data_IF_847980409144
#
_entry.id   IF_847980409144
#
_cell.length_a   1.000
_cell.length_b   1.000
_cell.length_c   1.000
_cell.angle_alpha   90.00
_cell.angle_beta   90.00
_cell.angle_gamma   90.00
#
_symmetry.space_group_name_H-M   'P 1'
#
loop_
_entity.id
_entity.type
_entity.pdbx_description
1 polymer ?
#
# COMPACT_ATOMS: atom_id res chain seq x y z
N UNK A 1 2.46 4.77 -14.57
CA UNK A 1 1.59 3.36 -13.62
C UNK A 1 2.75 2.97 -13.36
N UNK A 2 2.54 2.56 -12.38
CA UNK A 2 3.23 1.84 -11.11
C UNK A 2 2.75 0.32 -11.62
N UNK A 3 3.97 -0.66 -11.21
CA UNK A 3 3.77 -2.14 -11.61
C UNK A 3 4.41 -3.18 -10.83
N UNK A 4 3.94 -3.74 -9.97
CA UNK A 4 4.58 -4.74 -9.09
C UNK A 4 3.84 -6.19 -8.66
N UNK A 5 4.90 -6.89 -8.67
CA UNK A 5 4.41 -8.61 -8.29
C UNK A 5 3.91 -8.20 -6.86
N UNK A 6 2.98 -8.61 -6.63
CA UNK A 6 2.55 -9.23 -5.09
C UNK A 6 2.06 -10.33 -5.31
N UNK A 7 2.74 -11.22 -3.79
CA UNK A 7 2.46 -12.32 -3.87
C UNK A 7 2.22 -12.45 -1.81
N UNK A 8 1.03 -13.21 -1.24
CA UNK A 8 0.55 -13.26 -0.37
C UNK A 8 1.23 -14.49 0.24
N UNK A 9 2.31 -14.16 1.68
CA UNK A 9 2.94 -15.72 2.53
C UNK A 9 1.10 -16.22 3.12
N UNK A 10 1.41 -17.72 3.80
CA UNK A 10 0.42 -18.10 3.87
C UNK A 10 0.24 -17.97 5.48
N UNK A 11 1.65 -17.32 6.47
CA UNK A 11 1.68 -17.65 7.54
C UNK A 11 2.59 -16.67 8.10
N UNK A 12 2.73 -16.54 9.01
CA UNK A 12 4.20 -15.59 10.27
C UNK A 12 4.99 -16.63 9.85
N UNK A 13 4.77 -17.48 9.52
CA UNK A 13 6.23 -18.70 10.02
C UNK A 13 6.95 -18.72 8.73
N UNK A 14 5.88 -18.29 7.62
CA UNK A 14 6.62 -17.89 6.49
C UNK A 14 6.96 -17.05 6.13
N UNK A 15 6.79 -15.73 6.46
CA UNK A 15 7.24 -14.48 6.37
C UNK A 15 8.36 -14.66 7.65
N UNK A 16 8.65 -15.05 8.86
CA UNK A 16 9.92 -14.90 9.84
C UNK A 16 10.85 -15.76 8.58
N UNK A 17 10.38 -17.06 8.02
CA UNK A 17 11.44 -17.84 7.41
C UNK A 17 11.92 -16.61 6.03
N UNK A 18 11.27 -16.23 5.43
CA UNK A 18 11.69 -15.37 4.62
C UNK A 18 12.53 -13.93 5.01
N UNK A 19 12.07 -13.40 6.01
CA UNK A 19 12.86 -12.53 6.86
C UNK A 19 14.86 -13.08 7.12
N UNK A 20 14.24 -14.20 7.72
CA UNK A 20 15.99 -14.90 7.15
C UNK A 20 16.94 -15.15 6.26
N UNK A 21 16.01 -15.77 5.34
CA UNK A 21 16.76 -15.73 4.15
C UNK A 21 17.02 -14.83 3.21
N UNK A 22 16.46 -13.57 3.62
CA UNK A 22 16.85 -12.15 2.92
C UNK A 22 17.79 -11.15 3.61
N UNK A 23 17.89 -12.09 5.00
CA UNK A 23 18.48 -10.70 6.10
C UNK A 23 19.95 -10.56 5.89
N UNK A 24 20.87 -11.23 4.70
CA UNK A 24 21.93 -10.51 4.60
C UNK A 24 21.75 -9.17 3.37
N UNK A 25 20.50 -9.15 2.65
CA UNK A 25 20.38 -8.22 1.93
C UNK A 25 19.64 -7.29 2.17
N UNK A 26 18.89 -7.11 3.91
CA UNK A 26 18.53 -6.17 4.24
C UNK A 26 19.09 -4.56 4.15
N UNK A 27 17.87 -3.93 4.22
CA UNK A 27 18.29 -2.16 3.81
C UNK A 27 18.20 -1.75 4.86
N UNK A 28 16.69 -1.39 5.02
CA UNK A 28 16.06 -0.80 6.23
C UNK A 28 14.29 -1.64 6.71
N UNK A 29 13.70 -1.09 7.95
CA UNK A 29 12.59 -1.50 8.26
C UNK A 29 11.93 -0.18 8.36
N UNK A 30 10.30 0.04 7.94
CA UNK A 30 9.97 1.21 7.83
C UNK A 30 8.45 0.67 9.21
N UNK A 31 8.35 1.60 9.64
CA UNK A 31 7.08 1.32 10.61
C UNK A 31 6.05 2.59 9.75
N UNK A 32 4.69 1.39 9.14
CA UNK A 32 3.74 2.89 8.26
C UNK A 32 2.89 2.67 8.85
N UNK A 33 2.03 4.23 8.96
CA UNK A 33 0.23 4.11 9.30
C UNK A 33 -0.30 4.56 7.80
N UNK A 34 -1.00 3.95 7.23
CA UNK A 34 -2.17 4.06 6.21
C UNK A 34 -3.33 4.77 6.72
N UNK A 35 -3.70 5.75 6.71
CA UNK A 35 -5.15 6.12 6.97
C UNK A 35 -5.85 6.85 5.25
N UNK A 36 -7.20 6.32 5.33
CA UNK A 36 -7.82 6.34 4.02
C UNK A 36 -9.00 7.56 4.33
N UNK A 37 -9.00 8.27 2.70
CA UNK A 37 -10.38 9.33 3.08
C UNK A 37 -11.27 9.13 1.78
N UNK A 38 -12.30 9.20 1.78
CA UNK A 38 -13.02 9.06 0.76
C UNK A 38 -14.26 10.19 0.95
N UNK A 39 -15.26 10.29 -0.04
CA UNK A 39 -16.20 11.46 -0.16
C UNK A 39 -17.63 10.41 0.89
N UNK A 40 -18.48 11.76 1.41
CA UNK A 40 -19.47 11.05 2.20
C UNK A 40 -20.12 9.79 0.80
N UNK A 41 -20.30 9.71 0.11
CA UNK A 41 -21.10 8.89 -1.15
C UNK A 41 -20.03 7.80 -1.85
N UNK A 42 -18.74 7.74 -1.09
CA UNK A 42 -17.66 7.07 -1.87
C UNK A 42 -17.35 6.84 -3.03
N UNK A 43 -17.13 8.65 -3.53
CA UNK A 43 -17.04 9.08 -4.58
C UNK A 43 -15.79 8.66 -5.35
N UNK A 44 -14.67 8.31 -4.73
CA UNK A 44 -13.46 8.36 -5.26
C UNK A 44 -13.76 6.32 -5.23
N UNK A 45 -14.13 5.25 -4.32
CA UNK A 45 -14.15 3.99 -3.97
C UNK A 45 -14.95 3.80 -5.54
N UNK A 46 -16.49 4.18 -5.49
CA UNK A 46 -16.77 4.11 -6.83
C UNK A 46 -16.25 4.21 -8.05
N UNK A 47 -15.18 5.03 -8.25
CA UNK A 47 -14.09 5.62 -9.29
C UNK A 47 -13.22 4.11 -9.18
N UNK A 48 -13.12 3.74 -8.50
CA UNK A 48 -11.71 2.56 -7.97
C UNK A 48 -10.96 3.71 -7.90
N UNK A 49 -11.08 4.50 -6.86
CA UNK A 49 -9.75 5.22 -6.61
C UNK A 49 -10.42 4.92 -5.30
N UNK A 50 -8.43 5.62 -4.37
CA UNK A 50 -8.48 5.23 -3.00
C UNK A 50 -7.50 6.70 -2.75
N UNK A 51 -7.99 7.72 -2.20
CA UNK A 51 -6.99 8.80 -1.36
C UNK A 51 -6.06 8.31 0.18
N UNK A 52 -5.02 8.36 -0.06
CA UNK A 52 -3.96 7.67 1.33
C UNK A 52 -3.46 8.89 1.98
N UNK A 53 -3.68 8.73 3.33
CA UNK A 53 -2.14 9.39 3.96
C UNK A 53 -1.41 7.83 4.43
N UNK A 54 -0.42 8.26 4.20
CA UNK A 54 1.05 7.34 4.83
C UNK A 54 2.11 8.22 5.92
N UNK A 55 1.90 7.98 6.96
CA UNK A 55 2.87 8.23 7.62
C UNK A 55 4.14 7.26 8.09
N UNK A 56 5.46 7.49 8.11
CA UNK A 56 6.19 6.65 8.33
C UNK A 56 7.05 7.18 9.53
N UNK A 57 7.61 6.27 10.45
CA UNK A 57 8.25 5.68 11.51
C UNK A 57 8.03 6.80 12.71
N UNK A 58 6.92 6.72 13.34
CA UNK A 58 6.50 7.90 14.14
C UNK A 58 6.37 9.40 13.38
N UNK A 59 5.79 9.68 12.63
CA UNK A 59 5.64 11.22 11.47
C UNK A 59 7.30 11.58 11.15
N UNK A 60 8.56 10.88 10.92
CA UNK A 60 9.31 11.15 10.21
C UNK A 60 8.98 11.84 8.84
N UNK A 61 8.01 11.32 8.28
CA UNK A 61 7.84 11.57 6.78
C UNK A 61 6.12 10.79 6.72
N UNK A 62 5.60 11.85 6.23
CA UNK A 62 3.80 11.56 5.29
C UNK A 62 3.54 12.00 3.47
N UNK A 63 3.18 11.08 3.38
CA UNK A 63 3.06 10.96 1.92
C UNK A 63 1.74 10.93 1.68
N UNK A 64 1.23 12.05 0.89
CA UNK A 64 -0.32 11.74 0.49
C UNK A 64 0.44 11.07 -1.22
N UNK A 65 -0.87 9.75 -1.28
CA UNK A 65 -1.22 9.21 -2.71
C UNK A 65 -2.77 9.27 -2.97
N UNK A 66 -2.81 9.37 -4.35
CA UNK A 66 -3.51 9.07 -5.11
C UNK A 66 -3.54 7.84 -6.09
N UNK A 67 -4.41 6.50 -5.59
CA UNK A 67 -4.04 5.45 -6.58
C UNK A 67 -5.28 4.97 -7.02
N UNK A 68 -5.72 5.19 -8.99
CA UNK A 68 -6.47 4.91 -9.53
C UNK A 68 -6.42 3.83 -10.25
N UNK A 69 -7.80 3.23 -10.88
CA UNK A 69 -8.06 2.20 -11.52
C UNK A 69 -7.31 0.86 -11.03
N UNK A 70 -6.97 0.19 -10.42
CA UNK A 70 -5.86 -0.78 -10.41
C UNK A 70 -6.52 -1.98 -10.82
N UNK A 71 -5.28 -2.90 -11.05
CA UNK A 71 -5.65 -4.05 -11.88
C UNK A 71 -4.80 -5.26 -11.38
N UNK A 72 -5.47 -6.27 -10.85
CA UNK A 72 -4.23 -7.18 -10.48
C UNK A 72 -4.67 -8.50 -10.82
N UNK A 73 -3.66 -9.71 -11.44
CA UNK A 73 -3.93 -9.96 -12.20
C UNK A 73 -2.32 -11.42 -12.18
N UNK A 74 -2.47 -12.55 -12.09
CA UNK A 74 -1.12 -13.71 -11.65
C UNK A 74 -0.32 -13.29 -11.58
N UNK A 75 -0.40 -12.45 -9.97
CA UNK A 75 0.32 -11.65 -8.86
C UNK A 75 0.85 -10.67 -9.45
N UNK A 76 0.65 -10.18 -10.58
CA UNK A 76 1.13 -8.73 -10.99
C UNK A 76 -0.19 -7.70 -11.17
N UNK A 77 -0.09 -6.22 -9.89
CA UNK A 77 -0.33 -4.87 -10.31
C UNK A 77 -0.15 -4.32 -10.69
N UNK A 78 -1.37 -3.18 -11.44
CA UNK A 78 -0.82 -2.58 -12.34
C UNK A 78 -1.77 -1.15 -11.83
N UNK A 79 -1.14 -0.56 -11.31
CA UNK A 79 -2.47 1.03 -10.95
C UNK A 79 -1.81 2.22 -11.31
N UNK A 80 -2.92 3.04 -11.72
CA UNK A 80 -2.00 4.90 -11.99
C UNK A 80 -2.12 5.15 -10.58
N UNK A 81 -0.96 5.50 -10.29
CA UNK A 81 -0.43 5.72 -8.51
C UNK A 81 0.31 7.70 -8.90
N UNK A 82 -0.06 8.61 -8.03
CA UNK A 82 0.81 9.17 -7.98
C UNK A 82 1.01 9.85 -6.48
N UNK A 83 2.12 10.18 -5.93
CA UNK A 83 2.36 10.76 -4.61
C UNK A 83 3.03 11.89 -4.50
N UNK A 84 2.55 12.64 -3.09
CA UNK A 84 3.26 13.73 -3.19
C UNK A 84 3.84 13.62 -1.84
N UNK A 85 4.99 14.41 -1.49
CA UNK A 85 5.04 14.56 0.15
C UNK A 85 4.69 15.79 0.42
N UNK A 86 3.90 15.21 2.11
CA UNK A 86 3.55 16.05 2.41
C UNK A 86 4.16 16.36 4.11
N UNK A 87 3.79 17.72 4.72
CA UNK A 87 4.16 18.13 5.91
C UNK A 87 3.61 17.17 7.00
N UNK A 88 4.31 16.20 7.73
CA UNK A 88 3.75 15.28 8.80
C UNK A 88 2.26 16.13 9.57
N UNK A 89 2.84 17.30 10.43
CA UNK A 89 1.69 17.82 11.20
C UNK A 89 0.52 18.35 10.18
N UNK A 90 0.75 18.91 9.07
CA UNK A 90 -0.17 19.34 8.11
C UNK A 90 -0.98 18.09 8.04
N UNK A 91 -0.09 16.62 7.52
CA UNK A 91 -1.01 15.14 7.37
C UNK A 91 -1.71 15.03 8.72
N UNK A 92 -1.26 15.34 10.05
CA UNK A 92 -1.59 14.64 11.66
C UNK A 92 -3.03 16.09 11.51
N UNK A 93 -2.86 16.89 11.23
CA UNK A 93 -4.45 17.82 11.35
C UNK A 93 -5.50 17.97 9.93
N UNK A 94 -5.05 17.10 8.85
CA UNK A 94 -6.07 16.46 7.82
C UNK A 94 -6.52 15.03 8.46
N UNK A 95 -5.92 14.15 9.20
CA UNK A 95 -6.26 13.12 9.42
C UNK A 95 -7.62 13.67 10.70
N UNK A 96 -7.22 14.26 11.72
CA UNK A 96 -8.01 14.82 12.57
C UNK A 96 -8.84 15.28 12.33
N UNK A 97 -9.02 15.75 10.92
CA UNK A 97 -9.69 16.91 10.31
C UNK A 97 -9.64 16.91 8.81
N UNK A 98 -10.33 15.89 8.42
CA UNK A 98 -10.73 15.17 6.79
C UNK A 98 -10.77 16.50 5.54
N UNK A 99 -11.41 17.40 5.70
CA UNK A 99 -12.04 18.23 5.21
C UNK A 99 -10.33 19.43 4.85
N UNK A 100 -9.89 19.40 5.60
CA UNK A 100 -8.49 20.25 5.28
C UNK A 100 -7.63 19.56 4.07
N UNK A 101 -7.46 18.34 3.47
CA UNK A 101 -6.89 17.95 2.97
C UNK A 101 -7.62 18.67 1.69
N UNK A 102 -8.67 19.20 1.25
CA UNK A 102 -9.16 19.78 0.49
C UNK A 102 -8.62 21.48 0.32
N UNK A 103 -8.04 22.00 1.41
CA UNK A 103 -7.73 23.18 1.23
C UNK A 103 -6.15 23.55 0.82
N UNK A 104 -5.59 22.13 0.32
CA UNK A 104 -3.87 21.87 0.09
C UNK A 104 -3.79 22.43 -1.14
N UNK A 105 -4.19 23.92 -1.60
CA UNK A 105 -3.71 24.61 -2.75
C UNK A 105 -2.75 23.94 -4.02
N UNK A 106 -1.46 23.28 -3.04
CA UNK A 106 -0.79 23.13 -3.69
C UNK A 106 -0.32 22.07 -4.46
N UNK A 107 -1.55 21.04 -3.90
CA UNK A 107 -1.55 19.14 -4.24
C UNK A 107 -2.18 19.31 -5.49
N UNK A 108 -1.60 18.56 -6.24
CA UNK A 108 -1.78 18.29 -7.52
C UNK A 108 -3.09 17.20 -7.87
N UNK A 109 -2.79 15.90 -6.69
CA UNK A 109 -3.21 14.82 -6.03
C UNK A 109 -4.69 15.87 -5.92
N UNK A 110 -5.15 16.66 -4.80
CA UNK A 110 -6.09 16.90 -4.48
C UNK A 110 -6.94 18.10 -5.37
N UNK A 111 -6.29 18.68 -6.51
CA UNK A 111 -6.81 19.44 -7.44
C UNK A 111 -7.43 17.73 -8.12
N UNK A 112 -6.96 16.70 -8.51
CA UNK A 112 -7.66 15.67 -9.45
C UNK A 112 -8.86 15.06 -8.50
N UNK A 113 -8.55 15.13 -6.97
CA UNK A 113 -9.31 14.86 -6.30
C UNK A 113 -11.04 15.59 -6.20
N UNK A 114 -10.38 16.95 -6.25
CA UNK A 114 -11.98 18.12 -6.72
C UNK A 114 -12.17 17.37 -7.97
N UNK A 115 -11.31 17.55 -8.98
CA UNK A 115 -11.82 17.93 -10.64
C UNK A 115 -12.29 16.28 -11.19
N UNK A 116 -11.44 15.51 -10.64
CA UNK A 116 -11.67 14.63 -11.51
C UNK A 116 -12.77 13.23 -11.28
N UNK A 117 -13.00 13.53 -9.98
CA UNK A 117 -13.79 12.72 -8.90
C UNK A 117 -15.32 13.13 -7.96
N UNK A 118 -15.21 15.08 -8.64
CA UNK A 118 -16.07 15.72 -8.46
C UNK A 118 -16.33 15.69 -6.54
N UNK A 119 -15.33 15.61 -5.93
CA UNK A 119 -15.11 15.47 -4.19
C UNK A 119 -15.22 17.39 -3.67
N UNK A 120 -16.31 17.41 -3.55
CA UNK A 120 -15.89 19.61 -3.56
C UNK A 120 -17.02 19.42 -2.69
N UNK A 121 -18.17 19.66 -2.95
CA UNK A 121 -19.32 19.86 -1.72
C UNK A 121 -19.57 19.09 -0.59
N UNK A 122 -19.43 17.73 -0.75
CA UNK A 122 -19.80 17.05 0.63
C UNK A 122 -18.43 16.97 1.43
N UNK A 123 -17.36 17.74 1.08
CA UNK A 123 -15.97 17.42 1.86
C UNK A 123 -15.35 15.85 1.34
N UNK A 124 -14.34 15.59 2.49
CA UNK A 124 -13.97 13.90 2.84
C UNK A 124 -14.44 13.36 4.51
N UNK A 125 -14.46 11.96 4.04
CA UNK A 125 -15.21 11.77 5.42
C UNK A 125 -13.60 10.89 5.77
N UNK A 126 -12.69 10.76 6.69
CA UNK A 126 -11.61 9.56 7.64
C UNK A 126 -12.38 7.59 7.50
N UNK A 127 -11.90 6.94 6.69
CA UNK A 127 -12.34 5.22 6.65
C UNK A 127 -11.85 4.80 7.92
N UNK A 128 -10.74 5.67 8.29
CA UNK A 128 -9.96 5.01 9.08
C UNK A 128 -8.64 4.40 8.72
N UNK A 129 -7.93 3.54 9.07
CA UNK A 129 -7.02 3.04 8.42
C UNK A 129 -6.11 1.35 9.23
N UNK A 130 -4.57 1.37 8.71
CA UNK A 130 -4.16 0.03 9.31
C UNK A 130 -2.79 0.39 9.64
N UNK A 131 -1.74 -0.24 10.51
CA UNK A 131 -0.39 -0.77 10.20
C UNK A 131 -0.10 -1.63 9.66
N UNK A 132 1.73 -0.92 8.98
CA UNK A 132 1.98 -2.14 8.31
C UNK A 132 3.57 -2.05 8.64
N UNK A 133 4.54 -3.25 8.93
CA UNK A 133 5.79 -2.95 9.16
C UNK A 133 6.55 -3.74 7.53
N UNK A 134 7.05 -2.74 7.36
CA UNK A 134 7.54 -2.94 5.77
C UNK A 134 9.47 -3.14 5.94
N UNK A 135 9.98 -4.24 5.53
CA UNK A 135 11.01 -4.88 5.93
C UNK A 135 11.57 -4.48 4.29
N UNK A 136 12.54 -3.48 3.57
CA UNK A 136 13.14 -3.13 2.58
C UNK A 136 14.19 -4.01 1.98
N UNK A 137 15.06 -4.84 1.47
CA UNK A 137 15.72 -5.85 0.93
C UNK A 137 16.23 -5.55 -0.56
N UNK A 138 17.66 -5.21 -0.78
CA UNK A 138 18.14 -5.61 -2.05
C UNK A 138 19.10 -7.01 -2.77
N UNK A 139 17.95 -7.43 -3.80
CA UNK A 139 18.06 -8.81 -3.44
C UNK A 139 18.66 -9.26 -5.05
N UNK A 140 18.99 -9.83 -5.82
CA UNK A 140 19.26 -9.96 -7.41
C UNK A 140 18.93 -8.82 -8.00
N UNK A 141 19.86 -7.80 -7.84
CA UNK A 141 19.24 -6.37 -8.21
C UNK A 141 17.96 -6.03 -8.10
N UNK A 142 17.48 -6.53 -7.06
CA UNK A 142 15.48 -6.07 -7.15
C UNK A 142 15.72 -5.35 -6.20
N UNK A 143 14.93 -4.51 -5.93
CA UNK A 143 14.14 -4.08 -4.69
C UNK A 143 12.92 -4.96 -3.85
N UNK A 144 13.11 -5.43 -2.68
CA UNK A 144 11.78 -6.50 -2.60
C UNK A 144 11.15 -5.59 -1.33
N UNK A 145 10.18 -5.44 -0.99
CA UNK A 145 9.02 -5.11 -0.09
C UNK A 145 8.85 -6.15 0.51
N UNK A 146 8.77 -6.70 2.12
CA UNK A 146 8.08 -7.92 2.73
C UNK A 146 7.58 -7.08 3.78
N UNK A 147 6.08 -7.44 3.66
CA UNK A 147 5.22 -5.89 4.42
C UNK A 147 4.82 -7.37 5.69
N UNK A 148 4.76 -7.21 6.75
CA UNK A 148 3.42 -7.66 7.83
C UNK A 148 2.42 -6.15 8.26
N UNK A 149 1.32 -6.77 7.33
CA UNK A 149 -0.15 -5.86 7.96
C UNK A 149 -0.86 -5.94 8.62
N UNK A 150 -1.18 -5.06 9.93
CA UNK A 150 -1.57 -5.11 11.02
C UNK A 150 -3.26 -4.46 10.51
N UNK A 151 -4.57 -5.08 10.67
CA UNK A 151 -5.81 -4.79 10.59
C UNK A 151 -6.18 -5.32 11.94
N UNK A 152 -7.27 -4.59 12.14
CA UNK A 152 -8.28 -4.83 13.73
C UNK A 152 -8.23 -6.56 14.05
N UNK A 153 -8.68 -6.71 12.55
CA UNK A 153 -9.29 -8.37 12.09
C UNK A 153 -8.45 -9.87 11.91
N UNK A 154 -6.93 -9.15 11.93
CA UNK A 154 -5.59 -9.82 11.88
C UNK A 154 -4.55 -9.23 11.13
N UNK A 155 -3.76 -10.32 11.33
CA UNK A 155 -2.65 -9.86 10.28
C UNK A 155 -1.80 -10.66 8.93
N UNK A 156 -1.81 -9.72 7.45
CA UNK A 156 -1.15 -10.91 6.41
C UNK A 156 0.04 -10.23 6.30
N UNK A 157 0.29 -11.00 5.39
CA UNK A 157 1.52 -11.29 5.00
C UNK A 157 1.90 -11.21 3.42
N UNK A 158 2.94 -10.26 2.99
CA UNK A 158 3.26 -10.21 1.94
C UNK A 158 4.50 -9.77 1.26
N UNK A 159 5.51 -10.30 0.39
CA UNK A 159 6.21 -9.75 -0.46
C UNK A 159 5.58 -8.87 -2.13
N UNK A 160 6.20 -7.74 -1.70
CA UNK A 160 5.93 -6.97 -3.04
C UNK A 160 7.67 -6.67 -3.44
N UNK A 161 7.07 -6.35 -5.52
CA UNK A 161 8.47 -6.09 -6.33
C UNK A 161 7.88 -5.23 -7.43
N UNK A 162 8.04 -3.44 -7.62
CA UNK A 162 8.09 -2.83 -7.93
C UNK A 162 9.10 -3.30 -9.21
N UNK A 163 8.76 -3.46 -10.63
CA UNK A 163 9.70 -3.76 -11.98
C UNK A 163 8.90 -3.05 -12.48
N UNK A 164 10.31 -2.56 -13.74
CA UNK A 164 9.47 -2.70 -15.51
C UNK A 164 9.41 -4.06 -16.20
N UNK A 165 9.82 -4.91 -15.67
CA UNK A 165 10.13 -6.81 -16.16
C UNK A 165 9.30 -7.67 -15.42
N UNK A 166 8.15 -7.05 -15.09
CA UNK A 166 7.03 -7.85 -13.86
C UNK A 166 7.20 -9.17 -13.57
N UNK A 167 7.18 -10.14 -15.00
CA UNK A 167 7.03 -11.50 -15.62
C UNK A 167 8.95 -12.01 -15.15
N UNK A 168 9.59 -11.14 -15.34
CA UNK A 168 10.89 -11.71 -14.88
C UNK A 168 11.22 -11.70 -13.26
N UNK A 169 10.84 -10.95 -12.97
CA UNK A 169 10.98 -10.24 -11.45
C UNK A 169 9.80 -11.76 -10.83
N UNK A 170 9.07 -11.57 -11.19
CA UNK A 170 8.02 -12.85 -10.45
C UNK A 170 8.46 -14.58 -10.55
N UNK A 171 9.09 -14.73 -11.58
CA UNK A 171 9.66 -15.77 -11.91
C UNK A 171 10.75 -16.01 -10.56
N UNK A 172 11.84 -14.84 -10.24
CA UNK A 172 12.86 -15.26 -9.56
C UNK A 172 12.61 -14.64 -8.15
N UNK A 173 10.97 -14.47 -7.69
CA UNK A 173 10.95 -14.30 -6.64
C UNK A 173 10.13 -15.68 -5.64
N UNK A 174 9.21 -16.43 -6.91
CA UNK A 174 8.44 -17.59 -6.99
C UNK A 174 9.64 -18.61 -7.18
N UNK A 175 10.91 -18.45 -7.34
CA UNK A 175 12.36 -19.03 -7.49
C UNK A 175 12.36 -19.22 -5.92
N UNK A 176 12.79 -17.64 -5.47
CA UNK A 176 13.41 -17.98 -4.32
C UNK A 176 12.56 -18.60 -3.54
N UNK A 177 10.79 -18.48 -3.40
CA UNK A 177 9.95 -18.56 -2.47
C UNK A 177 9.88 -20.18 -2.30
N UNK A 178 9.94 -21.23 -3.59
CA UNK A 178 9.84 -21.92 -3.88
C UNK A 178 11.63 -22.88 -3.23
N UNK A 179 12.40 -22.53 -3.59
CA UNK A 179 14.37 -22.96 -3.14
C UNK A 179 13.82 -23.49 -1.23
N UNK A 180 13.05 -22.48 -0.87
CA UNK A 180 13.48 -22.23 0.72
C UNK A 180 12.23 -22.84 1.24
N UNK A 181 11.19 -23.53 0.41
CA UNK A 181 9.82 -24.30 1.62
C UNK A 181 8.89 -22.88 1.59
N UNK A 182 8.69 -21.99 0.99
CA UNK A 182 8.21 -20.59 1.78
C UNK A 182 6.74 -20.88 0.93
N UNK A 183 5.50 -21.20 1.12
CA UNK A 183 4.39 -21.51 0.82
C UNK A 183 3.84 -19.67 0.28
N UNK A 184 3.36 -19.67 -0.45
CA UNK A 184 2.61 -18.43 -0.93
C UNK A 184 1.76 -18.68 -2.24
N UNK A 185 0.79 -17.26 -2.39
CA UNK A 185 0.08 -17.69 -2.85
C UNK A 185 -0.55 -15.87 -4.18
N UNK A 186 -0.72 -15.80 -4.78
CA UNK A 186 -1.04 -14.66 -5.67
C UNK A 186 -1.89 -13.78 -5.30
N UNK A 187 -1.34 -12.55 -4.64
CA UNK A 187 -2.44 -11.89 -4.24
C UNK A 187 -3.34 -11.37 -5.24
N UNK A 188 -4.78 -11.76 -4.84
CA UNK A 188 -5.48 -11.10 -6.20
C UNK A 188 -6.39 -9.82 -5.59
N UNK A 189 -6.22 -9.08 -4.36
CA UNK A 189 -6.83 -7.91 -3.71
C UNK A 189 -5.99 -7.19 -3.07
N UNK A 190 -6.34 -6.00 -3.24
CA UNK A 190 -4.79 -4.57 -2.73
C UNK A 190 -5.28 -4.82 -0.85
N UNK A 191 -4.52 -3.99 -0.01
CA UNK A 191 -4.05 -4.11 1.24
C UNK A 191 -5.74 -3.19 1.64
N UNK A 192 -6.02 -2.42 0.51
CA UNK A 192 -7.25 -1.38 1.18
C UNK A 192 -8.29 -2.08 0.88
N UNK A 193 -8.23 -2.92 -0.39
CA UNK A 193 -9.77 -3.67 -0.14
C UNK A 193 -9.88 -4.60 0.55
N UNK A 194 -8.57 -4.93 1.22
CA UNK A 194 -8.97 -6.34 2.63
C UNK A 194 -9.77 -5.57 3.77
N UNK A 195 -8.70 -4.28 4.01
CA UNK A 195 -9.42 -3.11 5.22
C UNK A 195 -10.84 -2.66 4.82
N UNK A 196 -11.31 -2.32 3.69
CA UNK A 196 -12.95 -2.27 3.24
C UNK A 196 -13.20 -3.73 3.43
N UNK A 197 -13.37 -4.91 3.20
CA UNK A 197 -14.07 -6.35 3.32
C UNK A 197 -14.14 -6.42 5.08
N UNK A 198 -13.07 -5.93 5.64
CA UNK A 198 -13.41 -6.51 7.73
C UNK A 198 -12.97 -8.05 7.61
N UNK A 199 -12.03 -8.45 7.01
CA UNK A 199 -11.76 -9.76 6.95
C UNK A 199 -10.50 -9.99 6.25
N UNK A 200 -10.04 -11.25 6.83
CA UNK A 200 -8.60 -11.57 5.90
C UNK A 200 -9.37 -12.23 4.64
N UNK A 201 -8.57 -12.08 3.29
CA UNK A 201 -9.19 -12.86 2.39
C UNK A 201 -8.45 -14.22 2.66
N UNK A 202 -9.67 -14.83 1.77
CA UNK A 202 -9.65 -16.77 2.40
C UNK A 202 -8.40 -17.72 1.61
#
# INVERSE_FOLDING_TARGET
>A
MEVEVKLRLASSAAHERLCGVLSPNHRRTHLQENLFFDGPNAELSSNLAVLRLRFYDLDSHCVLSLKSKPQISAGISRIEEQEEPLDPIVGRHCAAEPWRLLHIESSDIIKRVKEEFNVGAGGLIGLGGFRNVRGVYEWSGLKLELDETHYSFGTCYEIECESSEPEEAKNLLEGLLKSNGIEYEYSEVSKFAIFRAGKLPG
#
